data_IF_005689764355
#
_entry.id   IF_005689764355
#
_cell.length_a   1.000
_cell.length_b   1.000
_cell.length_c   1.000
_cell.angle_alpha   90.00
_cell.angle_beta   90.00
_cell.angle_gamma   90.00
#
_symmetry.space_group_name_H-M   'P 1'
#
loop_
_entity.id
_entity.type
_entity.pdbx_description
1 polymer ?
#
# COMPACT_ATOMS: atom_id res chain seq x y z
N UNK A 1 22.76 15.58 -6.11
CA UNK A 1 22.53 14.28 -5.55
C UNK A 1 23.49 12.98 -5.31
N UNK A 2 23.76 12.62 -4.19
CA UNK A 2 25.25 12.21 -3.36
C UNK A 2 24.54 10.58 -3.56
N UNK A 3 25.42 9.51 -4.01
CA UNK A 3 25.67 8.22 -4.09
C UNK A 3 24.81 7.78 -2.81
N UNK A 4 24.81 7.88 -1.69
CA UNK A 4 24.34 7.09 -0.52
C UNK A 4 23.06 7.99 -0.58
N UNK A 5 22.28 8.61 -0.65
CA UNK A 5 21.02 9.57 -0.76
C UNK A 5 20.15 8.85 -1.81
N UNK A 6 20.94 8.56 -3.01
CA UNK A 6 19.97 7.53 -4.32
C UNK A 6 19.99 6.14 -3.60
N UNK A 7 21.17 5.56 -3.03
CA UNK A 7 20.92 4.15 -2.76
C UNK A 7 19.90 4.02 -1.39
N UNK A 8 19.47 4.66 -0.54
CA UNK A 8 18.81 4.98 0.40
C UNK A 8 17.52 4.92 -0.05
N UNK A 9 17.19 6.21 -1.12
CA UNK A 9 16.27 6.36 -1.57
C UNK A 9 15.18 5.01 -2.51
N UNK A 10 16.34 4.45 -3.25
CA UNK A 10 16.12 2.86 -4.16
C UNK A 10 15.83 2.11 -3.04
N UNK A 11 16.16 2.21 -1.60
CA UNK A 11 15.90 0.53 -1.01
C UNK A 11 14.41 1.65 -0.45
N UNK A 12 14.34 2.46 0.17
CA UNK A 12 13.13 2.97 1.10
C UNK A 12 11.79 2.52 -0.42
N UNK A 13 12.29 2.89 -1.62
CA UNK A 13 10.79 2.58 -2.74
C UNK A 13 10.83 1.06 -2.61
N UNK A 14 12.17 0.30 -2.76
CA UNK A 14 11.64 -1.00 -2.76
C UNK A 14 10.72 -1.61 -1.37
N UNK A 15 11.03 -1.10 0.03
CA UNK A 15 10.44 -1.63 0.72
C UNK A 15 9.03 -0.86 0.59
N UNK A 16 8.73 0.38 0.27
CA UNK A 16 7.08 0.44 -0.05
C UNK A 16 6.27 -0.17 -1.19
N UNK A 17 6.82 -0.67 -2.40
CA UNK A 17 6.39 -1.20 -3.26
C UNK A 17 6.37 -3.03 -2.75
N UNK A 18 7.23 -3.53 -2.21
CA UNK A 18 7.09 -4.45 -1.15
C UNK A 18 5.86 -4.77 -0.63
N UNK A 19 6.02 -3.75 0.20
CA UNK A 19 4.17 -3.89 1.07
C UNK A 19 3.23 -3.64 0.88
N UNK A 20 3.22 -2.75 -0.18
CA UNK A 20 2.38 -2.88 -0.81
C UNK A 20 1.78 -4.29 -1.98
N UNK A 21 2.78 -4.96 -2.63
CA UNK A 21 2.38 -5.85 -2.71
C UNK A 21 1.87 -6.81 -1.94
N UNK A 22 2.30 -7.22 -0.51
CA UNK A 22 2.03 -7.98 0.43
C UNK A 22 0.17 -7.69 0.62
N UNK A 23 0.13 -6.24 0.70
CA UNK A 23 -0.87 -5.72 0.61
C UNK A 23 -2.08 -6.29 -0.32
N UNK A 24 -1.77 -6.06 -1.39
CA UNK A 24 -2.76 -6.25 -2.47
C UNK A 24 -2.44 -7.68 -2.41
N UNK A 25 -1.97 -8.72 -2.36
CA UNK A 25 -1.50 -10.00 -2.16
C UNK A 25 -2.65 -10.57 -1.16
N UNK A 26 -2.51 -10.09 -0.19
CA UNK A 26 -3.71 -10.64 0.98
C UNK A 26 -5.40 -10.27 0.73
N UNK A 27 -5.40 -9.27 0.20
CA UNK A 27 -7.09 -8.47 -0.65
C UNK A 27 -7.07 -9.63 -1.59
N UNK A 28 -6.48 -9.64 -2.51
CA UNK A 28 -6.74 -10.77 -3.57
C UNK A 28 -7.33 -11.96 -3.26
N UNK A 29 -6.45 -12.72 -2.08
CA UNK A 29 -6.06 -14.29 -1.37
C UNK A 29 -8.22 -14.24 -0.72
N UNK A 30 -8.35 -12.89 -0.10
CA UNK A 30 -10.13 -12.44 0.57
C UNK A 30 -10.57 -12.77 -0.34
N UNK A 31 -10.30 -12.12 -1.56
CA UNK A 31 -11.21 -11.96 -2.26
C UNK A 31 -11.48 -12.87 -3.33
N UNK A 32 -10.67 -14.40 -2.92
CA UNK A 32 -10.76 -15.57 -3.91
C UNK A 32 -12.03 -15.47 -4.99
N UNK A 33 -12.35 -15.59 -3.87
CA UNK A 33 -14.19 -16.61 -4.69
C UNK A 33 -14.79 -15.18 -6.08
N UNK A 34 -14.73 -13.95 -5.82
CA UNK A 34 -14.71 -12.90 -6.66
C UNK A 34 -14.13 -13.35 -8.01
N UNK A 35 -12.77 -13.38 -7.58
CA UNK A 35 -11.72 -13.62 -8.58
C UNK A 35 -11.28 -14.94 -9.61
N UNK A 36 -12.32 -15.80 -8.76
CA UNK A 36 -12.53 -16.96 -9.81
C UNK A 36 -13.99 -17.26 -10.60
N UNK A 37 -15.11 -16.10 -10.02
CA UNK A 37 -16.30 -16.15 -10.53
C UNK A 37 -15.83 -14.75 -11.88
N UNK A 38 -15.00 -13.91 -11.86
CA UNK A 38 -14.79 -12.93 -13.09
C UNK A 38 -13.79 -14.30 -13.93
N UNK A 39 -13.06 -14.76 -13.68
CA UNK A 39 -12.05 -15.58 -14.60
C UNK A 39 -13.27 -16.72 -15.11
N UNK A 40 -13.90 -17.42 -14.10
CA UNK A 40 -15.31 -17.99 -14.84
C UNK A 40 -15.91 -17.09 -16.52
N UNK A 41 -16.21 -16.31 -15.65
CA UNK A 41 -17.01 -15.34 -16.62
C UNK A 41 -15.86 -14.78 -17.88
N UNK A 42 -14.57 -14.58 -17.81
CA UNK A 42 -13.94 -14.03 -18.83
C UNK A 42 -13.40 -15.43 -19.46
N UNK A 43 -13.52 -17.18 -18.81
CA UNK A 43 -12.97 -17.91 -19.71
C UNK A 43 -14.66 -18.25 -20.90
N UNK A 44 -15.92 -17.63 -20.63
CA UNK A 44 -16.97 -17.89 -21.41
C UNK A 44 -17.45 -16.70 -22.10
N UNK A 45 -16.99 -15.32 -22.08
CA UNK A 45 -16.61 -14.24 -22.48
C UNK A 45 -15.45 -13.78 -23.39
N UNK A 46 -14.69 -13.65 -24.08
CA UNK A 46 -13.72 -12.96 -24.26
C UNK A 46 -13.28 -11.91 -23.56
N UNK A 47 -14.11 -10.87 -23.59
CA UNK A 47 -14.06 -9.31 -22.79
C UNK A 47 -15.74 -9.43 -21.81
N UNK A 48 -15.24 -8.28 -21.02
CA UNK A 48 -16.03 -8.05 -19.76
C UNK A 48 -15.58 -6.44 -19.43
N UNK A 49 -16.70 -5.77 -19.85
CA UNK A 49 -16.21 -3.94 -19.18
C UNK A 49 -16.36 -3.94 -18.19
N UNK A 50 -15.47 -2.83 -17.66
CA UNK A 50 -15.11 -2.28 -16.28
C UNK A 50 -16.87 -2.22 -15.57
N UNK A 51 -17.57 -1.75 -15.76
CA UNK A 51 -18.79 -1.44 -15.23
C UNK A 51 -19.52 -2.75 -14.56
N UNK A 52 -19.52 -3.78 -15.67
CA UNK A 52 -20.38 -4.91 -15.31
C UNK A 52 -19.55 -5.63 -14.25
N UNK A 53 -17.99 -5.80 -14.52
CA UNK A 53 -17.09 -5.83 -13.84
C UNK A 53 -17.54 -5.47 -11.86
N UNK A 54 -18.00 -4.02 -12.16
CA UNK A 54 -17.71 -3.46 -10.72
C UNK A 54 -19.33 -3.77 -10.36
N UNK A 55 -20.62 -4.27 -10.89
CA UNK A 55 -21.70 -5.04 -10.83
C UNK A 55 -21.71 -6.01 -9.94
N UNK A 56 -20.39 -6.70 -10.36
CA UNK A 56 -20.46 -8.20 -10.32
C UNK A 56 -19.75 -8.67 -8.54
N UNK A 57 -18.86 -7.75 -8.55
CA UNK A 57 -17.76 -7.45 -7.51
C UNK A 57 -19.07 -7.09 -6.53
N UNK A 58 -19.89 -5.99 -6.43
CA UNK A 58 -20.56 -5.54 -5.57
C UNK A 58 -21.21 -6.55 -5.12
N UNK A 59 -22.04 -6.92 -5.93
CA UNK A 59 -22.83 -8.13 -5.75
C UNK A 59 -22.53 -9.69 -4.22
N UNK A 60 -20.89 -9.77 -4.76
CA UNK A 60 -20.40 -10.61 -3.37
C UNK A 60 -19.95 -10.39 -2.91
N UNK A 61 -20.58 -9.03 -1.55
CA UNK A 61 -20.16 -8.53 -0.47
C UNK A 61 -18.39 -9.17 -0.49
N UNK A 62 -17.36 -7.55 -1.15
CA UNK A 62 -16.42 -7.49 -1.53
C UNK A 62 -15.45 -6.79 0.10
N UNK A 63 -14.33 -7.93 0.53
CA UNK A 63 -13.13 -6.96 1.52
C UNK A 63 -12.62 -6.05 0.87
N UNK A 64 -13.24 -5.21 0.60
CA UNK A 64 -12.36 -3.47 0.29
C UNK A 64 -11.43 -3.28 0.93
N UNK A 65 -10.24 -2.31 0.81
CA UNK A 65 -9.58 -1.83 1.05
C UNK A 65 -9.61 -0.25 1.20
N UNK A 66 -8.69 0.14 2.34
CA UNK A 66 -8.60 1.50 2.88
C UNK A 66 -8.68 2.46 1.20
N UNK A 67 -9.63 3.09 1.82
CA UNK A 67 -9.47 4.42 0.53
C UNK A 67 -8.54 5.33 0.95
N UNK A 68 -6.95 4.71 0.21
CA UNK A 68 -6.08 5.93 1.16
C UNK A 68 -6.12 7.22 0.55
N UNK A 69 -6.88 7.66 -0.67
CA UNK A 69 -6.81 8.92 -1.14
C UNK A 69 -8.29 9.77 -0.62
N UNK A 70 -9.05 8.81 0.89
CA UNK A 70 -9.91 9.86 1.31
C UNK A 70 -9.38 10.76 2.33
N UNK A 71 -9.72 12.04 1.67
CA UNK A 71 -9.12 13.86 2.24
C UNK A 71 -9.34 13.14 3.87
N UNK A 72 -10.37 12.59 4.59
CA UNK A 72 -10.75 12.56 6.09
C UNK A 72 -9.72 11.37 7.05
N UNK A 73 -9.01 10.84 6.54
CA UNK A 73 -7.67 9.98 6.60
C UNK A 73 -6.40 10.61 7.47
N UNK A 74 -6.57 12.12 6.30
CA UNK A 74 -5.29 13.32 6.70
C UNK A 74 -5.49 14.29 7.55
N UNK A 75 -6.90 14.14 8.26
CA UNK A 75 -7.53 14.93 9.39
C UNK A 75 -7.22 14.28 10.42
N UNK A 76 -6.14 13.61 10.90
CA UNK A 76 -6.35 13.70 12.47
C UNK A 76 -4.90 14.32 12.91
N UNK A 77 -4.82 15.40 13.42
CA UNK A 77 -3.76 16.18 13.76
C UNK A 77 -4.44 16.57 15.12
N UNK A 78 -4.97 15.44 16.27
CA UNK A 78 -5.72 15.63 17.12
C UNK A 78 -4.35 15.11 18.51
N UNK A 79 -4.25 16.08 19.16
CA UNK A 79 -2.91 16.35 20.22
C UNK A 79 -2.77 15.32 21.25
N UNK A 80 -2.76 13.55 20.67
CA UNK A 80 -2.29 12.79 21.56
C UNK A 80 -1.20 12.00 21.52
N UNK A 81 -0.29 12.15 22.10
CA UNK A 81 1.37 11.82 22.07
C UNK A 81 1.04 10.16 21.88
N UNK A 82 0.20 9.43 22.46
CA UNK A 82 0.37 8.30 22.35
C UNK A 82 -0.32 7.12 21.48
N UNK A 83 -0.81 7.63 20.67
CA UNK A 83 -1.91 7.12 19.64
C UNK A 83 -0.93 6.55 18.44
N UNK A 84 0.14 6.38 18.45
CA UNK A 84 1.30 5.97 17.58
C UNK A 84 1.55 4.67 17.62
N UNK A 85 1.26 4.06 18.57
CA UNK A 85 1.94 2.54 18.94
C UNK A 85 1.67 1.73 17.48
N UNK A 86 0.32 1.61 16.87
CA UNK A 86 -0.19 1.39 15.70
C UNK A 86 0.58 1.89 14.16
N UNK A 87 0.83 3.25 14.03
CA UNK A 87 1.07 3.57 12.73
C UNK A 87 2.34 3.92 12.62
N UNK A 88 3.48 3.22 12.74
CA UNK A 88 4.36 3.33 12.77
C UNK A 88 5.69 2.98 10.95
N UNK A 89 4.56 2.42 10.42
CA UNK A 89 5.22 2.34 9.19
C UNK A 89 5.40 3.53 8.22
N UNK A 90 4.89 4.08 8.15
CA UNK A 90 4.42 4.67 7.04
C UNK A 90 4.91 6.36 7.37
N UNK A 91 5.32 6.68 8.75
CA UNK A 91 5.87 7.84 8.95
C UNK A 91 7.45 7.99 8.63
N UNK A 92 8.03 8.77 7.94
CA UNK A 92 9.30 9.38 7.83
C UNK A 92 9.95 9.72 8.85
N UNK A 93 10.65 8.81 9.42
CA UNK A 93 11.45 9.51 10.88
C UNK A 93 12.60 9.48 10.13
N UNK A 94 13.06 11.07 10.72
CA UNK A 94 14.04 11.49 10.73
C UNK A 94 15.22 10.84 11.05
N UNK A 95 16.27 9.71 10.15
CA UNK A 95 17.35 9.31 10.59
C UNK A 95 18.04 9.92 11.32
N UNK A 96 18.44 9.27 12.59
CA UNK A 96 19.69 9.82 13.63
C UNK A 96 20.49 9.85 12.70
N UNK A 97 21.07 10.65 12.05
CA UNK A 97 22.33 11.04 11.03
C UNK A 97 23.20 11.26 12.01
N UNK A 98 24.11 9.51 12.46
CA UNK A 98 25.41 9.45 12.91
C UNK A 98 26.33 10.14 12.15
N UNK A 99 27.02 11.25 12.10
CA UNK A 99 27.65 12.10 11.75
C UNK A 99 28.79 10.66 11.74
N UNK A 100 29.18 10.51 10.87
CA UNK A 100 30.10 9.34 10.17
C UNK A 100 31.51 9.97 10.05
N UNK A 101 32.14 10.00 11.19
CA UNK A 101 33.52 10.18 11.96
C UNK A 101 34.55 10.88 10.33
N UNK A 102 34.39 11.66 10.09
CA UNK A 102 34.91 12.34 8.65
C UNK A 102 36.73 11.74 9.41
N UNK A 103 37.66 10.79 8.93
CA UNK A 103 38.80 11.26 9.02
C UNK A 103 39.45 12.01 8.75
N UNK A 104 40.59 12.49 9.60
CA UNK A 104 41.07 14.21 9.66
C UNK A 104 42.22 13.86 9.00
N UNK A 105 42.05 14.23 7.50
CA UNK A 105 43.05 15.15 6.86
C UNK A 105 43.79 13.95 5.66
#
# INVERSE_FOLDING_TARGET
MTMELSEMFTREVTRYVDEAEDEAMWALSMNRHILDRVASELLERISMNGEEVGVLIKSMNPVMLPDYMDPRLYETSSSDPNEHRYKSATRFEELDIWQAAFPAC
#
